data_IF_812910448051
#
_entry.id   IF_812910448051
#
_cell.length_a   1.000
_cell.length_b   1.000
_cell.length_c   1.000
_cell.angle_alpha   90.00
_cell.angle_beta   90.00
_cell.angle_gamma   90.00
#
_symmetry.space_group_name_H-M   'P 1'
#
loop_
_entity.id
_entity.type
_entity.pdbx_description
1 polymer ?
#
# COMPACT_ATOMS: atom_id res chain seq x y z
N UNK A 1 -0.21 21.13 -2.88
CA UNK A 1 0.01 20.37 -1.37
C UNK A 1 0.71 18.80 -1.40
N UNK A 2 1.82 19.04 -0.65
CA UNK A 2 2.84 17.78 -1.27
C UNK A 2 2.87 16.80 0.06
N UNK A 3 2.51 15.82 0.33
CA UNK A 3 2.47 15.04 1.69
C UNK A 3 4.27 13.96 0.75
N UNK A 4 4.91 13.83 2.25
CA UNK A 4 6.49 12.88 1.83
C UNK A 4 6.28 11.91 2.83
N UNK A 5 6.85 10.86 2.62
CA UNK A 5 7.60 9.90 3.76
C UNK A 5 8.39 10.71 4.88
N UNK A 6 8.38 9.92 5.46
CA UNK A 6 9.50 10.24 6.75
C UNK A 6 10.30 9.53 6.52
N UNK A 7 11.72 10.18 6.28
CA UNK A 7 12.94 9.51 6.44
C UNK A 7 13.28 8.29 7.08
N UNK A 8 13.00 8.09 8.38
CA UNK A 8 12.71 7.24 9.45
C UNK A 8 12.23 5.68 8.72
N UNK A 9 11.00 5.90 8.22
CA UNK A 9 10.05 5.04 7.68
C UNK A 9 10.92 4.34 6.46
N UNK A 10 11.35 5.62 5.76
CA UNK A 10 12.30 4.46 4.31
C UNK A 10 13.84 4.31 4.90
N UNK A 11 14.10 4.14 5.90
CA UNK A 11 15.30 3.42 6.49
C UNK A 11 14.72 2.29 7.49
N UNK A 12 13.60 2.25 8.12
CA UNK A 12 13.45 0.71 8.41
C UNK A 12 13.07 -0.07 7.22
N UNK A 13 12.38 0.34 6.15
CA UNK A 13 11.97 -0.23 4.71
C UNK A 13 13.51 -0.60 4.48
N UNK A 14 14.62 0.03 4.06
CA UNK A 14 15.78 -0.21 3.70
C UNK A 14 16.17 -1.52 4.92
N UNK A 15 16.78 -1.26 6.17
CA UNK A 15 16.72 -1.79 7.23
C UNK A 15 15.81 -3.44 6.86
N UNK A 16 14.69 -3.11 6.85
CA UNK A 16 13.93 -4.83 6.82
C UNK A 16 13.99 -5.31 5.63
N UNK A 17 14.38 -4.80 4.53
CA UNK A 17 14.68 -5.76 3.28
C UNK A 17 15.88 -6.09 3.68
N UNK A 18 17.05 -5.39 3.86
CA UNK A 18 18.45 -6.05 4.28
C UNK A 18 18.25 -7.01 5.14
N UNK A 19 17.71 -6.88 5.63
CA UNK A 19 18.07 -8.14 7.03
C UNK A 19 17.12 -9.47 6.70
N UNK A 20 15.84 -9.52 5.53
CA UNK A 20 15.53 -10.17 4.96
C UNK A 20 16.02 -10.72 3.92
N UNK A 21 16.82 -9.83 2.73
CA UNK A 21 17.74 -10.72 2.03
C UNK A 21 19.16 -10.97 2.34
N UNK A 22 19.34 -11.17 3.21
CA UNK A 22 20.59 -11.72 3.65
C UNK A 22 20.34 -13.10 4.24
N UNK A 23 19.13 -13.27 5.14
CA UNK A 23 18.18 -14.39 6.08
C UNK A 23 18.14 -15.10 4.98
N UNK A 24 16.79 -14.79 3.99
CA UNK A 24 16.47 -15.52 2.67
C UNK A 24 18.08 -15.96 1.85
N UNK A 25 18.81 -15.36 1.51
CA UNK A 25 19.99 -16.02 0.66
C UNK A 25 20.63 -17.13 1.77
N UNK A 26 20.82 -16.72 2.89
CA UNK A 26 21.36 -17.75 3.56
C UNK A 26 20.60 -18.78 4.00
N UNK A 27 19.36 -19.30 3.94
CA UNK A 27 18.30 -20.23 4.16
C UNK A 27 18.24 -20.63 2.42
N UNK A 28 18.52 -20.13 1.39
CA UNK A 28 18.32 -20.73 0.21
C UNK A 28 19.55 -21.89 0.03
N UNK A 29 20.81 -21.47 0.54
CA UNK A 29 22.23 -21.68 0.23
C UNK A 29 21.74 -23.03 1.07
N UNK A 30 21.45 -22.82 2.15
CA UNK A 30 21.58 -24.08 3.64
C UNK A 30 20.82 -24.63 2.65
N UNK A 31 19.60 -24.73 2.28
CA UNK A 31 18.66 -25.73 1.74
C UNK A 31 18.97 -26.22 0.34
N UNK A 32 19.81 -25.42 -0.32
CA UNK A 32 20.46 -26.18 -1.68
C UNK A 32 21.59 -27.22 -1.37
N UNK A 33 22.05 -26.99 -0.17
CA UNK A 33 23.09 -27.66 -0.17
C UNK A 33 22.94 -29.22 1.04
N UNK A 34 22.07 -28.81 2.04
CA UNK A 34 21.87 -29.95 3.20
C UNK A 34 20.57 -30.67 2.47
N UNK A 35 19.50 -30.00 2.28
CA UNK A 35 18.22 -30.93 2.50
C UNK A 35 17.80 -31.07 0.54
N UNK A 36 18.39 -30.40 -0.60
CA UNK A 36 17.17 -30.47 -1.31
C UNK A 36 17.77 -31.39 -2.50
N UNK A 37 16.45 -32.07 -2.82
CA UNK A 37 16.38 -33.37 -3.67
C UNK A 37 15.84 -32.99 -4.67
N UNK A 38 16.87 -32.82 -5.91
CA UNK A 38 16.14 -32.69 -7.20
C UNK A 38 14.89 -33.50 -7.96
N UNK A 39 13.89 -32.99 -8.38
CA UNK A 39 12.57 -33.38 -8.21
C UNK A 39 11.85 -34.35 -7.23
N UNK A 40 11.97 -33.93 -6.30
CA UNK A 40 11.20 -33.54 -5.28
C UNK A 40 10.20 -32.61 -5.19
N UNK A 41 8.47 -32.96 -5.25
CA UNK A 41 7.56 -31.91 -5.41
C UNK A 41 7.70 -31.01 -4.18
N UNK A 42 8.26 -31.57 -3.23
CA UNK A 42 8.15 -30.61 -1.69
C UNK A 42 9.05 -29.74 -1.43
N UNK A 43 10.46 -30.22 -2.10
CA UNK A 43 11.58 -29.40 -1.94
C UNK A 43 11.60 -28.52 -3.09
N UNK A 44 10.67 -28.64 -3.89
CA UNK A 44 10.68 -27.24 -5.22
C UNK A 44 9.71 -26.34 -4.92
N UNK A 45 8.52 -26.79 -3.96
CA UNK A 45 7.71 -25.93 -3.42
C UNK A 45 8.34 -24.96 -2.51
N UNK A 46 9.13 -25.66 -1.34
CA UNK A 46 9.95 -24.79 -0.54
C UNK A 46 11.16 -23.76 -1.15
N UNK A 47 11.56 -24.34 -2.33
CA UNK A 47 12.64 -23.54 -2.78
C UNK A 47 12.22 -22.38 -3.30
N UNK A 48 10.59 -22.35 -3.95
CA UNK A 48 9.93 -21.37 -4.26
C UNK A 48 9.42 -20.50 -3.59
N UNK A 49 8.70 -20.74 -2.42
CA UNK A 49 8.48 -20.25 -0.98
C UNK A 49 9.86 -19.22 -0.85
N UNK A 50 11.18 -19.48 -0.93
CA UNK A 50 12.65 -18.83 -0.33
C UNK A 50 12.74 -17.76 -1.26
N UNK A 51 12.49 -18.70 -2.91
CA UNK A 51 12.12 -17.17 -3.68
C UNK A 51 11.68 -16.33 -3.33
N UNK A 52 10.36 -16.80 -3.11
CA UNK A 52 9.37 -15.81 -2.71
C UNK A 52 9.33 -14.05 -2.21
N UNK A 53 9.98 -14.63 -0.93
CA UNK A 53 10.96 -14.12 0.41
C UNK A 53 11.91 -13.04 -0.20
N UNK A 54 13.03 -13.75 -1.06
CA UNK A 54 13.96 -13.29 -1.66
C UNK A 54 13.53 -11.91 -2.78
N UNK A 55 12.41 -12.84 -3.45
CA UNK A 55 11.68 -11.18 -4.17
C UNK A 55 11.26 -10.00 -3.59
N UNK A 56 10.21 -10.43 -2.28
CA UNK A 56 10.05 -9.38 -1.60
C UNK A 56 10.97 -8.61 -0.88
N UNK A 57 11.86 -9.29 -0.10
CA UNK A 57 12.61 -8.63 0.23
C UNK A 57 13.31 -7.63 -0.47
N UNK A 58 14.21 -7.91 -2.22
CA UNK A 58 14.52 -7.20 -2.90
C UNK A 58 13.75 -5.72 -3.14
N UNK A 59 12.67 -6.28 -3.32
CA UNK A 59 11.26 -4.94 -3.68
C UNK A 59 11.71 -4.35 -2.69
N UNK A 60 11.74 -4.23 -1.30
CA UNK A 60 11.75 -3.09 -0.56
C UNK A 60 13.09 -2.77 -0.61
N UNK A 61 13.88 -3.40 -0.63
CA UNK A 61 15.24 -2.73 -0.42
C UNK A 61 15.41 -1.46 -2.01
N UNK A 62 15.24 -2.16 -2.94
CA UNK A 62 14.78 -0.98 -4.26
C UNK A 62 14.29 -0.11 -3.77
N UNK A 63 12.66 -0.48 -3.46
CA UNK A 63 11.80 0.82 -3.20
C UNK A 63 12.26 1.58 -2.23
N UNK A 64 12.67 1.43 -1.01
CA UNK A 64 13.49 2.16 0.29
C UNK A 64 14.53 2.59 -0.54
N UNK A 65 15.12 2.38 -1.09
CA UNK A 65 16.55 2.93 -1.92
C UNK A 65 16.31 4.02 -2.91
N UNK A 66 15.34 3.94 -3.46
CA UNK A 66 14.93 5.07 -4.72
C UNK A 66 14.27 6.10 -3.79
N UNK A 67 12.75 6.02 -2.90
CA UNK A 67 12.91 6.54 -2.10
C UNK A 67 13.70 7.42 -1.52
N UNK A 68 14.44 7.05 -1.09
CA UNK A 68 15.81 7.85 -0.22
C UNK A 68 16.29 8.98 -0.98
N UNK A 69 16.76 8.37 -2.26
CA UNK A 69 17.19 9.05 -3.28
C UNK A 69 16.27 9.88 -4.31
N UNK A 70 14.90 10.28 -3.76
CA UNK A 70 14.17 11.37 -4.41
C UNK A 70 12.57 11.30 -4.53
N UNK A 71 12.32 10.19 -4.42
CA UNK A 71 10.90 9.92 -4.72
C UNK A 71 10.27 9.88 -3.45
N UNK A 72 10.20 10.63 -2.61
CA UNK A 72 9.62 10.73 -1.03
C UNK A 72 8.22 10.72 -1.20
N UNK A 73 7.76 11.60 -2.23
CA UNK A 73 5.98 12.20 -2.40
C UNK A 73 5.34 10.66 -2.33
N UNK A 74 4.34 10.94 -1.81
CA UNK A 74 3.57 10.06 -1.41
C UNK A 74 2.24 10.54 -1.90
N UNK A 75 1.46 11.41 -1.91
CA UNK A 75 0.53 12.17 -2.52
C UNK A 75 0.90 13.86 -2.86
N UNK A 76 0.66 14.36 -3.60
CA UNK A 76 0.97 15.54 -4.55
C UNK A 76 -0.97 16.38 -4.96
N UNK A 77 -0.84 17.43 -4.56
CA UNK A 77 -1.80 18.09 -5.13
C UNK A 77 -1.89 19.10 -5.75
N UNK A 78 -2.35 18.82 -6.70
CA UNK A 78 -1.53 20.09 -7.80
C UNK A 78 -2.74 21.13 -7.91
N UNK A 79 -2.63 21.73 -9.61
CA UNK A 79 -3.99 23.02 -9.27
C UNK A 79 -5.24 22.30 -9.74
N UNK A 80 -5.12 21.07 -10.26
CA UNK A 80 -6.38 20.59 -10.64
C UNK A 80 -6.26 19.45 -10.19
N UNK A 81 -5.77 18.95 -9.86
CA UNK A 81 -5.31 16.96 -9.93
C UNK A 81 -4.53 16.39 -8.49
N UNK A 82 -5.02 15.89 -7.87
CA UNK A 82 -4.77 14.66 -6.59
C UNK A 82 -4.09 13.81 -7.44
N UNK A 83 -3.01 13.64 -7.30
CA UNK A 83 -1.69 12.44 -7.58
C UNK A 83 -1.15 11.45 -6.31
N UNK A 84 -1.49 10.28 -6.36
CA UNK A 84 -1.03 9.26 -5.92
C UNK A 84 0.30 8.64 -6.32
N UNK A 85 1.14 8.80 -5.52
CA UNK A 85 2.39 7.90 -5.40
C UNK A 85 2.82 6.66 -4.95
N UNK A 86 1.87 5.71 -5.11
CA UNK A 86 1.27 4.41 -4.05
C UNK A 86 2.48 3.16 -4.51
N UNK A 87 3.09 3.22 -6.31
CA UNK A 87 3.60 2.47 -6.83
C UNK A 87 4.76 1.78 -6.07
N UNK A 88 5.71 0.81 -6.12
CA UNK A 88 6.99 0.31 -6.35
C UNK A 88 8.14 2.06 -6.95
N UNK A 89 8.70 2.25 -6.40
CA UNK A 89 10.07 3.45 -6.91
C UNK A 89 8.88 4.59 -6.67
N UNK A 90 8.01 5.05 -6.02
CA UNK A 90 7.39 6.26 -5.80
C UNK A 90 6.73 6.62 -7.84
N UNK A 91 6.68 5.30 -8.46
CA UNK A 91 5.54 5.94 -9.57
C UNK A 91 4.40 6.41 -9.20
N UNK A 92 3.98 6.89 -9.99
CA UNK A 92 1.84 7.11 -10.03
C UNK A 92 1.25 5.94 -10.42
N UNK A 93 0.39 5.91 -9.28
CA UNK A 93 -0.37 5.15 -8.89
C UNK A 93 -1.98 5.63 -9.79
N UNK A 94 -2.25 6.44 -9.74
CA UNK A 94 -3.27 7.27 -10.27
C UNK A 94 -3.31 8.74 -10.24
N UNK A 95 -4.00 9.54 -10.97
CA UNK A 95 -4.27 11.23 -10.88
C UNK A 95 -5.97 11.38 -11.20
N UNK A 96 -6.52 11.84 -10.30
CA UNK A 96 -8.09 12.32 -10.22
C UNK A 96 -7.93 13.36 -10.52
N UNK A 97 -8.97 13.81 -11.10
CA UNK A 97 -8.83 15.25 -11.22
C UNK A 97 -9.94 16.02 -9.71
N UNK A 98 -9.68 17.21 -9.33
CA UNK A 98 -9.99 17.50 -8.30
C UNK A 98 -11.56 17.76 -8.09
N UNK A 99 -12.19 18.47 -9.55
CA UNK A 99 -13.59 17.88 -9.55
C UNK A 99 -14.52 16.60 -9.41
N UNK A 100 -13.96 15.66 -9.36
CA UNK A 100 -14.11 14.42 -9.41
C UNK A 100 -14.34 13.90 -7.76
N UNK A 101 -13.44 14.59 -6.68
CA UNK A 101 -13.66 14.57 -5.58
C UNK A 101 -14.58 15.25 -4.86
N UNK A 102 -15.17 14.08 -3.74
CA UNK A 102 -16.36 14.99 -3.45
C UNK A 102 -15.78 16.03 -1.55
N UNK A 103 -14.87 14.55 -0.99
CA UNK A 103 -14.80 15.00 0.31
C UNK A 103 -13.41 14.02 0.60
N UNK A 104 -12.33 14.48 0.90
CA UNK A 104 -11.33 14.10 1.72
C UNK A 104 -10.93 13.61 3.34
N UNK A 105 -10.88 12.48 3.60
CA UNK A 105 -10.99 12.30 5.46
C UNK A 105 -9.76 11.59 5.62
N UNK A 106 -9.09 11.78 6.98
CA UNK A 106 -7.77 11.07 7.25
C UNK A 106 -8.67 10.24 8.47
N UNK A 107 -8.13 9.01 8.15
CA UNK A 107 -8.60 8.23 9.84
C UNK A 107 -7.76 7.11 9.83
N UNK A 108 -8.10 5.86 11.40
CA UNK A 108 -7.13 5.39 11.53
C UNK A 108 -7.98 3.98 10.69
N UNK A 109 -7.26 3.12 10.38
CA UNK A 109 -7.90 1.77 10.17
C UNK A 109 -7.58 0.64 10.36
N UNK A 110 -7.80 -0.47 10.99
CA UNK A 110 -7.02 -1.86 11.10
C UNK A 110 -7.03 -2.71 9.53
N UNK A 111 -6.39 -3.96 9.53
CA UNK A 111 -6.12 -4.63 8.66
C UNK A 111 -7.82 -5.77 8.88
N UNK A 112 -8.14 -6.08 10.15
CA UNK A 112 -9.87 -6.44 10.32
C UNK A 112 -10.39 -5.72 9.46
N UNK A 113 -10.91 -4.10 9.47
CA UNK A 113 -11.38 -3.27 8.55
C UNK A 113 -11.53 -3.75 7.39
N UNK A 114 -10.18 -3.13 6.60
CA UNK A 114 -9.48 -3.99 5.35
C UNK A 114 -10.34 -5.50 5.06
N UNK A 115 -10.28 -6.70 5.57
CA UNK A 115 -9.85 -7.78 5.78
C UNK A 115 -11.83 -7.97 5.20
N UNK A 116 -12.41 -7.36 5.59
CA UNK A 116 -14.12 -7.49 5.87
C UNK A 116 -14.42 -7.65 4.65
N UNK A 117 -13.93 -6.77 3.68
CA UNK A 117 -13.99 -6.83 1.76
C UNK A 117 -13.08 -7.44 1.41
N UNK A 118 -12.01 -8.34 1.69
CA UNK A 118 -11.20 -9.14 0.97
C UNK A 118 -11.53 -10.40 0.55
N UNK A 119 -10.97 -11.19 -0.12
CA UNK A 119 -11.28 -12.74 -0.11
C UNK A 119 -10.84 -13.23 0.63
N UNK A 120 -11.17 -14.85 1.68
CA UNK A 120 -10.66 -15.08 2.28
C UNK A 120 -9.28 -15.79 1.95
N UNK A 121 -8.80 -16.03 0.56
CA UNK A 121 -7.50 -16.38 0.68
C UNK A 121 -6.48 -15.09 0.80
N UNK A 122 -6.71 -13.89 0.36
CA UNK A 122 -6.13 -12.63 0.51
C UNK A 122 -6.09 -12.42 2.37
N UNK A 123 -7.11 -12.77 2.70
CA UNK A 123 -6.75 -12.40 4.30
C UNK A 123 -5.94 -13.44 4.43
N UNK A 124 -6.04 -14.88 4.96
CA UNK A 124 -4.93 -15.60 5.02
C UNK A 124 -3.68 -15.38 4.30
N UNK A 125 -3.27 -15.00 3.08
CA UNK A 125 -2.07 -14.51 2.62
C UNK A 125 -1.64 -13.31 3.70
N UNK A 126 -2.26 -12.53 3.82
CA UNK A 126 -1.83 -11.28 4.31
C UNK A 126 -1.61 -11.52 6.25
N UNK A 127 -2.43 -12.77 6.62
CA UNK A 127 -2.20 -13.11 7.87
C UNK A 127 -0.59 -14.10 7.70
N UNK A 128 -0.06 -14.51 6.73
CA UNK A 128 1.47 -15.47 6.45
C UNK A 128 2.37 -14.16 6.71
N UNK A 129 2.04 -12.90 5.76
CA UNK A 129 2.63 -11.79 5.42
C UNK A 129 3.10 -11.29 6.77
N UNK A 130 2.12 -11.35 7.91
CA UNK A 130 2.47 -10.62 9.21
C UNK A 130 2.81 -12.07 10.40
N UNK A 131 3.44 -13.00 9.73
CA UNK A 131 4.12 -14.18 10.77
C UNK A 131 5.19 -13.71 11.67
N UNK A 132 4.64 -13.69 12.91
CA UNK A 132 4.94 -13.40 13.93
C UNK A 132 4.11 -12.76 15.35
N UNK A 133 3.29 -12.05 14.93
CA UNK A 133 2.10 -11.48 15.33
C UNK A 133 1.05 -10.87 16.14
N UNK A 134 0.54 -12.15 15.83
CA UNK A 134 -0.85 -12.32 14.95
C UNK A 134 -1.80 -11.35 16.25
N UNK A 135 -1.42 -11.39 17.95
CA UNK A 135 -2.32 -10.48 18.38
C UNK A 135 -1.98 -8.87 18.38
N UNK A 136 -0.24 -8.98 18.16
CA UNK A 136 -0.58 -7.29 17.77
C UNK A 136 -0.60 -6.50 16.50
N UNK A 137 -0.86 -7.41 15.54
CA UNK A 137 -1.69 -7.42 13.81
C UNK A 137 -2.91 -7.05 14.20
N UNK A 138 -4.07 -7.70 15.11
CA UNK A 138 -6.13 -7.26 14.78
C UNK A 138 -5.24 -5.76 15.46
N UNK A 139 -4.64 -5.19 16.36
CA UNK A 139 -4.66 -4.14 16.98
C UNK A 139 -4.09 -3.08 16.04
N UNK A 140 -3.39 -3.52 15.37
CA UNK A 140 -2.20 -2.47 14.89
C UNK A 140 -2.87 -1.05 14.08
N UNK A 141 -3.46 -0.28 14.03
CA UNK A 141 -3.88 0.84 13.48
C UNK A 141 -3.07 1.53 12.70
N UNK A 142 -3.76 1.92 11.45
CA UNK A 142 -2.46 2.16 10.45
C UNK A 142 -3.34 3.56 10.26
N UNK A 143 -2.58 4.60 9.49
CA UNK A 143 -3.28 6.10 8.47
C UNK A 143 -4.15 5.39 7.38
N UNK A 144 -5.14 6.18 7.81
CA UNK A 144 -5.91 5.65 5.72
C UNK A 144 -6.54 7.12 5.51
N UNK A 145 -6.20 7.33 4.25
CA UNK A 145 -6.81 8.36 3.64
C UNK A 145 -8.20 7.67 2.89
N UNK A 146 -9.64 8.37 3.02
CA UNK A 146 -10.67 8.17 2.79
C UNK A 146 -10.68 8.99 1.70
N UNK A 147 -11.08 8.70 0.23
CA UNK A 147 -11.23 9.82 -0.81
C UNK A 147 -12.86 9.64 -1.32
N UNK A 148 -13.71 10.33 -1.17
CA UNK A 148 -15.25 10.08 -1.51
C UNK A 148 -15.09 10.88 -3.03
N UNK A 149 -16.41 10.03 -3.46
CA UNK A 149 -16.53 10.37 -4.85
C UNK A 149 -17.66 11.01 -5.38
N UNK A 150 -17.97 12.20 -6.61
CA UNK A 150 -19.18 12.25 -6.35
C UNK A 150 -20.38 10.91 -6.79
N UNK A 151 -19.64 10.16 -7.54
CA UNK A 151 -20.28 9.43 -8.47
C UNK A 151 -19.54 7.96 -8.36
N UNK A 152 -20.73 6.80 -8.18
CA UNK A 152 -20.08 5.33 -7.76
C UNK A 152 -19.33 4.65 -9.05
N UNK A 153 -19.27 4.96 -10.53
CA UNK A 153 -18.35 4.57 -11.60
C UNK A 153 -16.94 5.53 -11.59
N UNK A 154 -16.81 6.76 -11.06
CA UNK A 154 -15.48 7.40 -10.62
C UNK A 154 -15.09 6.42 -9.40
N UNK A 155 -15.43 6.52 -8.43
CA UNK A 155 -15.03 5.42 -7.43
C UNK A 155 -14.51 4.44 -7.91
N UNK A 156 -15.46 3.11 -8.46
CA UNK A 156 -14.71 2.07 -8.97
C UNK A 156 -13.85 2.14 -9.92
N UNK A 157 -13.62 3.36 -10.85
CA UNK A 157 -12.76 3.32 -11.50
C UNK A 157 -11.43 3.62 -11.16
N UNK A 158 -11.24 4.41 -9.93
CA UNK A 158 -9.73 4.64 -9.33
C UNK A 158 -9.72 3.00 -8.42
N UNK A 159 -10.65 2.36 -7.80
CA UNK A 159 -10.50 1.43 -6.62
C UNK A 159 -9.25 0.21 -7.36
N UNK A 160 -10.21 0.03 -8.69
CA UNK A 160 -9.10 -1.16 -10.10
C UNK A 160 -8.20 -0.85 -10.26
N UNK A 161 -7.31 0.87 -9.67
CA UNK A 161 -5.76 0.82 -10.02
C UNK A 161 -5.30 0.84 -8.95
N UNK A 162 -5.99 0.38 -8.03
CA UNK A 162 -5.36 0.37 -6.29
C UNK A 162 -5.01 -1.40 -6.19
N UNK A 163 -5.88 -2.21 -7.13
CA UNK A 163 -5.34 -3.48 -6.65
C UNK A 163 -6.59 -4.51 -6.99
N UNK A 164 -6.28 -5.70 -6.67
CA UNK A 164 -7.22 -6.75 -6.90
C UNK A 164 -8.74 -6.20 -6.03
N UNK A 165 -10.02 -6.61 -6.72
CA UNK A 165 -11.22 -6.48 -6.69
C UNK A 165 -11.89 -7.65 -6.67
N UNK A 166 -12.71 -7.49 -4.86
CA UNK A 166 -13.67 -8.96 -4.71
C UNK A 166 -14.59 -8.37 -5.35
N UNK A 167 -15.86 -8.96 -5.61
CA UNK A 167 -17.18 -8.75 -5.43
C UNK A 167 -17.81 -7.88 -4.23
N UNK A 168 -17.62 -8.40 -3.42
CA UNK A 168 -17.94 -7.54 -1.68
C UNK A 168 -17.61 -6.19 -1.98
N UNK A 169 -16.01 -5.89 -2.35
CA UNK A 169 -15.25 -4.34 -2.40
C UNK A 169 -16.39 -3.67 -3.54
N UNK A 170 -15.87 -4.59 -4.52
CA UNK A 170 -16.92 -3.64 -5.56
C UNK A 170 -18.21 -2.92 -5.25
N UNK A 171 -19.07 -3.93 -4.50
CA UNK A 171 -20.19 -3.25 -4.01
C UNK A 171 -20.18 -2.03 -2.91
N UNK A 172 -19.31 -2.16 -1.87
CA UNK A 172 -18.61 -1.53 -0.84
C UNK A 172 -18.71 -0.19 -1.19
N UNK A 173 -17.79 0.13 -2.26
CA UNK A 173 -17.09 0.98 -3.34
C UNK A 173 -18.24 1.49 -4.13
N UNK A 174 -19.43 1.01 -4.77
CA UNK A 174 -20.13 1.64 -5.26
C UNK A 174 -21.19 1.93 -4.16
N UNK A 175 -21.23 1.52 -3.20
CA UNK A 175 -22.59 2.19 -2.13
C UNK A 175 -22.02 3.39 -1.50
N UNK A 176 -20.84 3.51 -1.47
CA UNK A 176 -20.26 4.16 -0.20
C UNK A 176 -19.67 5.28 -0.84
N UNK A 177 -19.24 4.98 -2.43
CA UNK A 177 -18.40 6.05 -3.73
C UNK A 177 -17.17 6.23 -2.48
N UNK A 178 -16.42 5.48 -2.14
CA UNK A 178 -15.17 5.73 -1.14
C UNK A 178 -14.27 4.86 -1.91
N UNK A 179 -12.81 5.56 -2.17
CA UNK A 179 -12.01 4.58 -1.79
C UNK A 179 -10.72 5.09 -0.61
N UNK A 180 -9.95 4.16 -0.15
CA UNK A 180 -9.10 4.39 0.86
C UNK A 180 -7.60 4.03 0.25
N UNK A 181 -6.64 4.95 1.00
CA UNK A 181 -5.66 5.03 0.62
C UNK A 181 -4.37 4.71 1.91
N UNK A 182 -3.98 3.39 2.13
CA UNK A 182 -3.11 3.58 3.07
C UNK A 182 -1.95 4.77 3.02
N UNK A 183 -2.15 5.79 4.13
CA UNK A 183 -0.69 6.65 4.36
C UNK A 183 0.54 5.76 5.31
N UNK A 184 1.45 5.94 4.84
CA UNK A 184 2.56 5.91 5.73
C UNK A 184 2.84 6.93 6.59
N UNK A 185 3.23 6.91 8.19
CA UNK A 185 3.11 7.51 8.81
C UNK A 185 4.19 9.08 7.91
N UNK A 186 3.53 9.96 7.60
CA UNK A 186 4.34 10.84 7.54
C UNK A 186 3.85 12.33 7.64
N UNK A 187 4.16 13.29 7.16
CA UNK A 187 4.19 14.45 7.12
C UNK A 187 2.68 14.97 7.71
N UNK A 188 2.30 15.45 8.55
CA UNK A 188 0.69 15.62 9.27
C UNK A 188 0.23 16.57 8.34
N UNK A 189 -0.85 16.70 7.51
CA UNK A 189 -2.02 17.69 7.47
C UNK A 189 -3.11 17.21 7.72
N UNK A 190 -3.73 17.91 8.06
CA UNK A 190 -5.36 17.90 8.75
C UNK A 190 -6.48 18.10 7.70
N UNK A 191 -7.48 17.29 7.76
CA UNK A 191 -8.74 16.59 6.92
C UNK A 191 -8.52 17.62 6.21
N UNK A 192 -9.46 19.33 6.91
CA UNK A 192 -9.61 20.43 6.85
C UNK A 192 -8.92 21.53 6.10
N UNK A 193 -7.53 21.36 6.06
CA UNK A 193 -6.66 22.21 5.34
C UNK A 193 -6.62 21.86 3.96
N UNK A 194 -6.71 19.98 4.08
CA UNK A 194 -6.68 19.64 2.52
C UNK A 194 -8.44 19.64 1.54
N UNK A 195 -9.14 19.79 2.61
CA UNK A 195 -10.27 19.96 1.79
C UNK A 195 -10.86 21.41 1.68
N UNK A 196 -10.34 22.16 2.23
CA UNK A 196 -10.52 24.00 2.28
C UNK A 196 -9.32 24.03 0.95
N UNK A 197 -8.20 23.55 1.13
CA UNK A 197 -7.56 23.43 -0.47
C UNK A 197 -7.67 23.24 -1.79
N UNK A 198 -8.16 21.65 -1.76
CA UNK A 198 -9.52 21.11 -2.70
C UNK A 198 -10.50 22.11 -2.98
N UNK A 199 -11.51 22.81 -2.25
CA UNK A 199 -12.80 24.03 -2.08
C UNK A 199 -11.96 25.11 -3.28
N UNK A 200 -11.06 25.52 -2.87
CA UNK A 200 -10.25 26.62 -2.81
C UNK A 200 -10.13 26.51 -4.57
N UNK A 201 -9.72 25.30 -4.68
CA UNK A 201 -8.84 25.23 -6.06
C UNK A 201 -10.22 24.98 -7.42
N UNK A 202 -11.70 24.11 -6.85
CA UNK A 202 -12.80 24.36 -7.31
C UNK A 202 -13.40 25.15 -8.08
N UNK A 203 -13.33 26.38 -6.81
CA UNK A 203 -14.15 27.78 -7.04
C UNK A 203 -13.37 28.59 -8.08
N UNK A 204 -11.98 28.17 -8.11
CA UNK A 204 -11.04 29.12 -9.35
C UNK A 204 -11.72 28.43 -10.76
N UNK A 205 -11.79 27.31 -10.72
CA UNK A 205 -11.94 26.56 -12.30
C UNK A 205 -13.50 26.80 -12.96
N UNK A 206 -14.42 27.42 -12.20
CA UNK A 206 -15.39 27.82 -12.63
C UNK A 206 -15.32 29.98 -13.02
#
# INVERSE_FOLDING_TARGET
>A
MIVRLERGMICVQIVYGLIFLVASTGLFCWFLIVDYRFGNFVDNCVAFFILLIFLHALTNLVDGIVRLKGHKIILEINNDTFIYYGRLCGRVTFEIPLSEIDLVMKDWSTPMDDAKHLSTIYYILKRIDDFGNIRSWERQRYRVLYIFFNDSKTALKYDRKLGYQTRKKRKYVAETKMIHIPIAEGEFFSDQEMNDYINERKKNDR
#
